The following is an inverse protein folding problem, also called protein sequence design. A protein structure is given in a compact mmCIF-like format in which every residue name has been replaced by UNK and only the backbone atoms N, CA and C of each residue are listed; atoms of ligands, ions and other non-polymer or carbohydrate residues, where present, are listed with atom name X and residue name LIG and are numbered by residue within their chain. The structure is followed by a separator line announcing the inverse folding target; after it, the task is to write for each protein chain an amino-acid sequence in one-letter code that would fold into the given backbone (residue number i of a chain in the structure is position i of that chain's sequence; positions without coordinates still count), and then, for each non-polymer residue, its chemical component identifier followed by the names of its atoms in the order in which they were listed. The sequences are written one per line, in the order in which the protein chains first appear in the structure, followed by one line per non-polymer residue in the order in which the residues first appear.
data_IF_725186738747
#
_entry.id   IF_725186738747
#
_cell.length_a   1.000
_cell.length_b   1.000
_cell.length_c   1.000
_cell.angle_alpha   90.00
_cell.angle_beta   90.00
_cell.angle_gamma   90.00
#
_symmetry.space_group_name_H-M   'P 1'
#
loop_
_entity.id
_entity.type
_entity.pdbx_description
1 polymer ?
#
# COMPACT_ATOMS: atom_id res chain seq x y z
N UNK A 1 -26.01 19.46 -31.42
CA UNK A 1 -27.54 20.24 -31.32
C UNK A 1 -27.17 21.46 -30.60
N UNK A 2 -26.50 22.06 -30.08
CA UNK A 2 -26.13 23.25 -29.79
C UNK A 2 -25.63 24.42 -30.73
N UNK A 3 -24.48 23.53 -31.46
CA UNK A 3 -24.31 24.30 -32.76
C UNK A 3 -25.05 24.50 -34.01
N UNK A 4 -26.13 23.65 -34.22
CA UNK A 4 -27.05 23.21 -35.11
C UNK A 4 -27.72 24.71 -34.94
N UNK A 5 -28.39 24.62 -33.94
CA UNK A 5 -29.24 25.70 -33.78
C UNK A 5 -28.72 26.91 -33.73
N UNK A 6 -27.88 27.49 -33.17
CA UNK A 6 -27.06 28.55 -33.06
C UNK A 6 -27.07 29.13 -35.07
N UNK A 7 -26.67 27.73 -35.83
CA UNK A 7 -26.59 27.99 -37.02
C UNK A 7 -28.02 28.47 -38.15
N UNK A 8 -28.78 27.29 -37.44
CA UNK A 8 -30.33 27.80 -38.01
C UNK A 8 -30.96 29.33 -37.42
N UNK A 9 -30.81 29.88 -36.23
CA UNK A 9 -31.01 30.72 -35.58
C UNK A 9 -30.10 32.35 -36.32
N UNK A 10 -28.96 31.76 -37.02
CA UNK A 10 -27.64 33.05 -37.13
C UNK A 10 -28.88 33.88 -38.13
N UNK A 11 -28.65 33.17 -39.67
CA UNK A 11 -29.28 33.91 -40.73
C UNK A 11 -30.88 34.82 -40.11
N UNK A 12 -31.28 34.83 -39.13
CA UNK A 12 -32.65 35.22 -38.81
C UNK A 12 -32.28 36.61 -37.94
N UNK A 13 -31.20 36.23 -36.90
CA UNK A 13 -31.26 37.03 -35.71
C UNK A 13 -29.74 37.60 -35.47
N UNK A 14 -28.80 36.66 -36.59
CA UNK A 14 -27.68 37.22 -36.02
C UNK A 14 -26.73 35.90 -34.82
N UNK A 15 -25.20 35.89 -34.89
CA UNK A 15 -25.05 35.35 -34.07
C UNK A 15 -24.62 35.78 -33.00
N UNK A 16 -24.77 36.83 -32.35
CA UNK A 16 -25.01 37.27 -31.04
C UNK A 16 -26.53 37.08 -30.59
N UNK A 17 -27.90 37.30 -31.13
CA UNK A 17 -28.43 36.55 -30.69
C UNK A 17 -29.09 35.17 -30.48
N UNK A 18 -28.50 34.60 -31.80
CA UNK A 18 -28.96 33.21 -31.56
C UNK A 18 -28.21 32.65 -30.31
N UNK A 19 -26.57 32.91 -30.18
CA UNK A 19 -25.73 32.54 -28.74
C UNK A 19 -26.57 32.72 -27.81
N UNK A 20 -27.45 34.30 -27.39
CA UNK A 20 -27.85 34.64 -26.23
C UNK A 20 -29.18 33.88 -25.79
N UNK A 21 -29.76 33.24 -26.95
CA UNK A 21 -30.87 32.65 -26.95
C UNK A 21 -31.14 31.10 -26.39
N UNK A 22 -29.27 30.90 -26.99
CA UNK A 22 -29.26 28.92 -26.66
C UNK A 22 -28.54 29.28 -25.11
N UNK A 23 -28.38 30.49 -24.48
CA UNK A 23 -27.78 30.59 -23.47
C UNK A 23 -26.27 30.07 -23.42
N UNK A 24 -25.32 30.02 -24.54
CA UNK A 24 -24.09 30.21 -25.13
C UNK A 24 -22.91 31.83 -24.68
N UNK A 25 -22.04 31.40 -24.37
CA UNK A 25 -21.07 32.90 -24.40
C UNK A 25 -20.68 32.74 -25.88
N UNK A 26 -20.82 34.14 -26.57
CA UNK A 26 -20.51 34.07 -27.51
C UNK A 26 -19.10 34.12 -28.02
N UNK A 27 -18.13 34.16 -27.29
CA UNK A 27 -17.01 34.20 -27.29
C UNK A 27 -16.49 32.73 -27.54
N UNK A 28 -16.95 31.78 -26.98
CA UNK A 28 -17.03 30.40 -26.84
C UNK A 28 -17.46 29.86 -28.31
N UNK A 29 -18.55 30.24 -28.96
CA UNK A 29 -18.62 30.03 -30.46
C UNK A 29 -17.77 30.20 -31.34
N UNK A 30 -17.29 31.57 -31.17
CA UNK A 30 -16.14 31.96 -32.58
C UNK A 30 -15.27 31.85 -32.08
N UNK A 31 -14.66 30.75 -30.93
CA UNK A 31 -13.43 30.36 -30.65
C UNK A 31 -13.09 28.54 -31.25
N UNK A 32 -14.53 27.94 -31.25
CA UNK A 32 -14.60 26.92 -31.55
C UNK A 32 -14.82 26.87 -33.52
N UNK A 33 -15.31 27.67 -33.89
CA UNK A 33 -15.80 27.81 -35.74
C UNK A 33 -14.70 28.81 -35.87
N UNK A 34 -13.19 29.29 -35.19
CA UNK A 34 -12.42 30.10 -36.13
C UNK A 34 -11.28 29.15 -37.03
N UNK A 35 -11.91 29.73 -38.39
CA UNK A 35 -11.59 29.35 -39.21
C UNK A 35 -9.60 29.49 -39.94
N UNK A 36 -9.22 30.49 -38.89
CA UNK A 36 -7.56 31.06 -38.65
C UNK A 36 -7.03 29.70 -37.91
N UNK A 37 -5.92 29.53 -38.34
CA UNK A 37 -4.87 28.61 -37.91
C UNK A 37 -4.86 29.22 -36.57
N UNK A 38 -4.88 28.39 -35.44
CA UNK A 38 -4.64 28.31 -34.12
C UNK A 38 -3.50 29.11 -33.84
N UNK A 39 -3.21 30.69 -33.26
CA UNK A 39 -2.23 31.34 -32.97
C UNK A 39 -1.22 30.48 -31.85
N UNK A 40 0.18 30.35 -32.47
CA UNK A 40 1.09 29.17 -31.73
C UNK A 40 0.66 29.96 -30.26
N UNK A 41 0.25 28.57 -29.65
CA UNK A 41 -0.13 28.64 -27.91
C UNK A 41 1.91 28.85 -27.27
N UNK A 42 1.81 30.00 -26.76
CA UNK A 42 3.53 29.88 -25.93
C UNK A 42 3.18 28.63 -24.99
N UNK A 43 4.07 27.75 -25.52
CA UNK A 43 4.48 26.45 -24.59
C UNK A 43 4.23 27.21 -22.97
N UNK A 44 3.39 26.86 -22.35
CA UNK A 44 3.17 26.96 -20.99
C UNK A 44 4.48 26.22 -20.57
N UNK A 45 5.18 26.63 -19.50
CA UNK A 45 6.57 25.99 -18.63
C UNK A 45 5.40 25.88 -17.61
N UNK A 46 5.38 24.84 -17.48
CA UNK A 46 4.05 23.78 -16.16
C UNK A 46 4.72 24.66 -15.52
N UNK A 47 4.19 25.06 -14.31
CA UNK A 47 4.92 25.39 -13.15
C UNK A 47 4.74 24.67 -12.11
N UNK A 48 5.62 24.16 -11.61
CA UNK A 48 5.69 23.44 -10.60
C UNK A 48 5.31 23.63 -9.14
N UNK A 49 4.68 22.33 -8.79
CA UNK A 49 3.54 23.00 -7.96
C UNK A 49 3.75 23.18 -6.51
N UNK A 50 3.56 24.12 -6.24
CA UNK A 50 4.15 24.52 -4.35
C UNK A 50 3.94 23.39 -3.42
N UNK A 51 3.65 22.12 -3.45
CA UNK A 51 3.18 20.72 -2.64
C UNK A 51 3.76 19.57 -3.06
N UNK A 52 5.03 19.99 -4.43
CA UNK A 52 5.43 19.38 -5.00
C UNK A 52 6.70 18.97 -4.35
N UNK A 53 7.23 17.15 -4.03
CA UNK A 53 8.63 17.22 -3.57
C UNK A 53 9.33 17.71 -4.48
N UNK A 54 10.20 18.46 -3.70
CA UNK A 54 11.66 18.83 -4.17
C UNK A 54 12.59 17.73 -4.77
N UNK A 55 13.73 18.04 -5.64
CA UNK A 55 14.58 16.58 -6.03
C UNK A 55 15.14 15.98 -4.91
N UNK A 56 15.86 16.88 -3.75
CA UNK A 56 15.95 16.02 -2.44
C UNK A 56 15.40 15.35 -1.80
N UNK A 57 14.01 15.98 -1.61
CA UNK A 57 12.94 15.04 -0.58
C UNK A 57 12.88 13.52 -1.51
N UNK A 58 12.39 13.98 -2.84
CA UNK A 58 12.03 12.75 -3.55
C UNK A 58 13.58 11.62 -3.50
N UNK A 59 14.72 12.06 -3.36
CA UNK A 59 15.81 11.36 -2.91
C UNK A 59 15.57 10.62 -1.82
N UNK A 60 15.47 11.51 -0.63
CA UNK A 60 14.84 11.32 1.02
C UNK A 60 14.06 10.02 0.87
N UNK A 61 13.36 10.35 -0.40
CA UNK A 61 11.94 9.09 -0.14
C UNK A 61 12.93 7.73 -1.05
N UNK A 62 13.36 7.47 -2.08
CA UNK A 62 14.21 6.70 -2.33
C UNK A 62 15.54 6.02 -1.49
N UNK A 63 16.02 6.87 -0.93
CA UNK A 63 16.92 6.25 0.26
C UNK A 63 16.26 5.56 0.99
N UNK A 64 15.29 5.78 1.98
CA UNK A 64 14.20 5.31 2.82
C UNK A 64 14.33 3.61 2.19
N UNK A 65 13.08 3.71 1.22
CA UNK A 65 12.90 2.71 0.22
C UNK A 65 13.66 1.48 -0.19
N UNK A 66 14.47 2.17 -0.22
CA UNK A 66 15.78 0.93 -0.51
C UNK A 66 16.87 0.95 0.40
N UNK A 67 16.59 1.60 1.79
CA UNK A 67 16.85 0.68 3.17
C UNK A 67 16.98 -0.63 3.15
N UNK A 68 17.86 -1.39 3.91
CA UNK A 68 17.79 -2.49 3.93
C UNK A 68 17.12 -2.95 5.19
N UNK A 69 16.11 -2.53 5.95
CA UNK A 69 14.97 -2.40 6.46
C UNK A 69 13.94 -2.93 5.50
N UNK A 70 13.78 -1.92 4.76
CA UNK A 70 12.64 -2.08 3.98
C UNK A 70 12.65 -2.40 2.42
N UNK A 71 13.91 -3.18 2.10
CA UNK A 71 13.87 -4.39 0.51
C UNK A 71 12.92 -4.91 0.47
N UNK A 72 11.87 -5.82 1.34
CA UNK A 72 11.35 -6.16 0.94
C UNK A 72 9.69 -6.02 1.29
N UNK A 73 9.62 -4.67 1.69
CA UNK A 73 8.57 -4.45 2.09
C UNK A 73 7.89 -3.75 0.96
N UNK A 74 6.22 -4.11 0.91
CA UNK A 74 5.51 -2.82 0.00
C UNK A 74 5.57 -1.69 0.48
N UNK A 75 4.95 -0.48 -0.28
CA UNK A 75 5.59 0.90 -0.13
C UNK A 75 3.97 0.99 0.70
N UNK A 76 2.91 0.24 0.79
CA UNK A 76 2.04 0.97 1.82
C UNK A 76 2.32 0.44 3.17
N UNK A 77 3.19 -1.37 3.23
CA UNK A 77 3.80 -1.28 4.31
C UNK A 77 4.97 -0.33 5.01
N UNK A 78 5.32 0.04 4.54
CA UNK A 78 6.63 1.14 4.51
C UNK A 78 5.79 2.72 4.82
N UNK A 79 4.87 2.77 4.61
CA UNK A 79 4.04 4.09 4.67
C UNK A 79 3.89 4.18 5.96
N UNK A 80 2.72 2.74 6.33
CA UNK A 80 2.43 2.42 7.57
C UNK A 80 3.50 2.48 8.82
N UNK A 81 4.58 1.64 8.59
CA UNK A 81 5.50 1.71 9.80
C UNK A 81 5.86 3.42 9.64
N UNK A 82 6.62 4.17 9.33
CA UNK A 82 7.07 4.87 9.39
C UNK A 82 5.69 6.28 9.57
N UNK A 83 4.53 6.21 9.33
CA UNK A 83 3.52 6.60 10.43
C UNK A 83 3.71 6.36 11.79
N UNK A 84 3.94 4.89 12.19
CA UNK A 84 4.26 4.40 13.50
C UNK A 84 4.81 5.08 14.34
N UNK A 85 5.92 5.30 13.59
CA UNK A 85 7.00 6.16 13.96
C UNK A 85 7.23 7.41 13.96
N UNK A 86 5.93 7.92 13.64
CA UNK A 86 6.30 9.46 13.67
C UNK A 86 6.96 10.33 12.74
N UNK A 87 7.11 9.50 11.54
CA UNK A 87 7.52 9.96 10.36
C UNK A 87 6.47 10.03 9.08
N UNK A 88 6.04 11.37 8.50
CA UNK A 88 5.78 10.77 7.42
C UNK A 88 6.48 12.05 6.39
N UNK A 89 6.55 11.31 5.27
CA UNK A 89 7.56 11.86 4.02
C UNK A 89 6.56 12.06 2.81
N UNK A 90 5.54 11.07 2.60
CA UNK A 90 4.60 11.31 1.97
C UNK A 90 3.63 10.56 1.31
N UNK A 91 2.60 10.71 0.46
CA UNK A 91 1.58 9.78 0.16
C UNK A 91 2.00 8.50 -0.16
N UNK A 92 1.35 6.83 -0.15
CA UNK A 92 2.15 5.80 -0.44
C UNK A 92 1.72 6.13 -1.99
N UNK A 93 0.63 6.79 -2.81
CA UNK A 93 0.24 7.15 -4.05
C UNK A 93 1.46 7.80 -4.91
N UNK A 94 2.39 8.46 -3.86
CA UNK A 94 4.12 9.19 -4.23
C UNK A 94 4.84 8.46 -4.39
N UNK A 95 4.95 7.29 -3.11
CA UNK A 95 5.77 6.33 -2.95
C UNK A 95 6.14 5.61 -4.21
N UNK A 96 4.68 5.23 -4.91
CA UNK A 96 4.72 4.20 -6.07
C UNK A 96 5.15 4.67 -7.67
N UNK A 97 4.54 6.59 -7.52
CA UNK A 97 4.96 7.33 -8.72
C UNK A 97 6.60 7.31 -8.97
N UNK A 98 6.94 7.50 -7.58
CA UNK A 98 8.18 8.01 -7.44
C UNK A 98 9.29 6.34 -8.07
N UNK A 99 8.92 5.46 -7.41
CA UNK A 99 9.44 4.30 -8.02
C UNK A 99 8.95 3.40 -9.35
N UNK A 100 7.84 4.32 -9.55
CA UNK A 100 7.49 4.14 -11.46
C UNK A 100 8.53 4.54 -12.15
N UNK A 101 8.95 5.68 -11.57
CA UNK A 101 9.79 6.64 -12.44
C UNK A 101 11.19 6.11 -12.42
N UNK A 102 11.79 5.52 -11.68
CA UNK A 102 12.92 4.90 -11.54
C UNK A 102 12.56 3.03 -12.20
N UNK A 103 11.50 2.85 -12.36
CA UNK A 103 11.48 1.57 -13.47
C UNK A 103 11.41 0.20 -12.17
N UNK A 104 11.69 0.54 -10.86
CA UNK A 104 11.36 -0.28 -9.85
C UNK A 104 10.34 -1.07 -9.35
N UNK A 105 8.87 -0.44 -10.05
CA UNK A 105 7.75 -1.13 -9.84
C UNK A 105 7.16 -1.59 -11.01
N UNK A 106 8.10 -3.15 -10.93
CA UNK A 106 7.48 -4.36 -11.83
C UNK A 106 6.35 -5.24 -11.23
N UNK A 107 5.24 -5.79 -11.73
CA UNK A 107 4.81 -6.93 -11.55
C UNK A 107 5.46 -8.13 -11.43
N UNK A 108 5.69 -8.56 -10.22
CA UNK A 108 6.71 -9.71 -10.72
C UNK A 108 6.33 -11.04 -10.62
N UNK A 109 4.55 -11.24 -10.42
CA UNK A 109 3.69 -12.27 -10.48
C UNK A 109 3.36 -12.32 -11.92
N UNK A 110 3.56 -14.52 -11.84
CA UNK A 110 2.57 -15.03 -13.15
C UNK A 110 1.47 -14.64 -12.43
N UNK A 111 0.57 -14.00 -12.90
CA UNK A 111 -1.20 -13.76 -12.58
C UNK A 111 -1.09 -14.65 -13.38
N UNK A 112 -2.47 -16.16 -12.50
CA UNK A 112 -3.12 -16.72 -12.98
C UNK A 112 -4.44 -16.15 -12.93
N UNK A 113 -5.00 -16.26 -14.55
CA UNK A 113 -6.18 -15.61 -14.73
C UNK A 113 -7.47 -16.37 -14.47
N UNK A 114 -7.69 -16.15 -12.90
CA UNK A 114 -8.75 -17.60 -12.97
C UNK A 114 -10.52 -16.40 -12.90
N UNK A 115 -11.21 -17.35 -13.37
CA UNK A 115 -12.89 -16.53 -13.09
C UNK A 115 -12.70 -16.39 -11.56
N UNK A 116 -13.48 -15.03 -11.23
CA UNK A 116 -14.03 -15.12 -10.40
C UNK A 116 -14.38 -16.09 -9.24
N UNK A 117 -14.22 -16.31 -8.20
CA UNK A 117 -15.03 -17.46 -7.11
C UNK A 117 -15.72 -16.53 -6.43
N UNK A 118 -17.41 -16.89 -6.09
CA UNK A 118 -17.94 -16.76 -4.94
C UNK A 118 -17.19 -16.72 -3.57
N UNK A 119 -16.79 -15.72 -3.13
CA UNK A 119 -16.44 -15.55 -1.74
C UNK A 119 -16.85 -16.15 -0.86
N UNK A 120 -17.01 -17.57 0.27
CA UNK A 120 -18.00 -17.03 1.15
C UNK A 120 -17.79 -16.21 2.07
N UNK A 121 -19.14 -15.47 2.56
CA UNK A 121 -19.04 -14.34 3.32
C UNK A 121 -18.69 -14.96 4.84
N UNK A 122 -17.79 -15.34 5.15
CA UNK A 122 -17.44 -15.12 6.69
C UNK A 122 -17.00 -13.65 7.37
N UNK A 123 -18.19 -13.10 7.79
CA UNK A 123 -18.23 -12.55 8.69
C UNK A 123 -18.22 -12.68 10.02
N UNK A 124 -16.86 -12.03 9.79
CA UNK A 124 -16.55 -11.75 12.16
C UNK A 124 -16.68 -10.27 12.61
N UNK A 125 -17.23 -9.85 13.64
CA UNK A 125 -17.36 -8.31 13.76
C UNK A 125 -16.38 -8.17 15.02
N UNK A 126 -15.90 -9.44 15.72
CA UNK A 126 -14.88 -9.23 17.07
C UNK A 126 -13.90 -10.08 17.07
N UNK A 127 -12.77 -10.07 17.72
CA UNK A 127 -11.67 -10.95 17.07
C UNK A 127 -12.03 -11.99 18.52
N UNK A 128 -11.62 -13.59 17.64
CA UNK A 128 -12.10 -14.58 18.54
C UNK A 128 -13.34 -15.33 18.22
N UNK A 129 -14.21 -14.42 17.45
CA UNK A 129 -15.88 -14.77 16.85
C UNK A 129 -15.88 -16.08 15.80
N UNK A 130 -14.69 -15.94 14.76
CA UNK A 130 -14.34 -16.85 13.62
C UNK A 130 -13.02 -16.92 13.70
N UNK A 131 -12.70 -18.28 13.48
CA UNK A 131 -11.07 -18.98 13.61
C UNK A 131 -10.93 -19.60 12.55
N UNK A 132 -10.23 -19.77 11.11
CA UNK A 132 -10.23 -20.83 10.10
C UNK A 132 -9.15 -21.27 10.59
N UNK A 133 -8.78 -22.57 10.29
CA UNK A 133 -7.32 -23.28 10.17
C UNK A 133 -7.62 -24.23 9.21
N UNK A 134 -6.22 -24.81 9.17
CA UNK A 134 -5.63 -25.11 7.76
C UNK A 134 -4.41 -25.78 7.94
N UNK A 135 -4.15 -26.74 7.06
CA UNK A 135 -2.69 -27.56 7.09
C UNK A 135 -1.66 -27.38 5.98
N UNK A 136 -0.97 -26.63 5.90
CA UNK A 136 0.46 -26.90 4.76
C UNK A 136 1.46 -27.90 4.76
N UNK A 137 2.11 -28.36 3.82
CA UNK A 137 2.83 -29.24 3.95
C UNK A 137 3.98 -28.78 3.83
N UNK A 138 5.31 -28.91 4.51
CA UNK A 138 7.09 -28.09 4.73
C UNK A 138 7.69 -29.16 3.84
N UNK A 139 8.83 -28.90 3.07
CA UNK A 139 9.49 -29.66 2.39
C UNK A 139 11.10 -30.11 3.36
N UNK A 140 10.34 -31.21 3.51
CA UNK A 140 11.39 -31.85 4.53
C UNK A 140 13.02 -31.92 3.84
N UNK A 141 13.86 -32.77 4.99
CA UNK A 141 15.31 -32.90 3.98
C UNK A 141 15.79 -33.57 2.84
N UNK A 142 14.65 -35.01 2.76
CA UNK A 142 14.81 -35.88 1.78
C UNK A 142 13.76 -35.86 0.59
N UNK A 143 13.85 -36.05 -0.75
CA UNK A 143 12.80 -35.92 -1.15
C UNK A 143 11.83 -36.65 -1.03
N UNK A 144 10.60 -36.22 -1.38
CA UNK A 144 8.96 -36.96 -0.24
C UNK A 144 8.76 -36.80 1.02
N UNK A 145 10.05 -36.27 1.65
CA UNK A 145 9.70 -36.08 3.09
C UNK A 145 9.07 -34.27 3.40
N UNK A 146 7.78 -34.60 4.14
CA UNK A 146 7.37 -33.13 4.88
C UNK A 146 7.06 -33.52 5.82
N UNK A 147 6.97 -32.07 6.48
CA UNK A 147 6.89 -31.88 7.74
C UNK A 147 5.20 -31.21 7.60
N UNK A 148 4.50 -31.35 8.35
CA UNK A 148 2.97 -30.86 8.39
C UNK A 148 2.91 -29.54 9.62
N UNK A 149 2.70 -28.74 8.93
CA UNK A 149 2.14 -27.49 9.32
C UNK A 149 0.87 -26.93 9.83
N UNK A 150 0.16 -27.10 10.78
CA UNK A 150 -0.91 -26.55 11.53
C UNK A 150 -0.81 -25.36 11.87
N UNK A 151 -2.02 -24.42 10.96
CA UNK A 151 -2.23 -23.23 11.50
C UNK A 151 -3.62 -22.64 11.74
N UNK A 152 -3.73 -21.72 13.20
CA UNK A 152 -5.34 -21.26 13.20
C UNK A 152 -5.52 -19.68 13.19
N UNK A 153 -5.82 -19.04 12.05
CA UNK A 153 -6.01 -17.73 12.06
C UNK A 153 -7.19 -17.29 12.48
N UNK A 154 -7.47 -16.28 13.10
CA UNK A 154 -8.64 -15.48 13.57
C UNK A 154 -8.75 -14.38 12.18
N UNK A 155 -9.68 -14.68 11.43
CA UNK A 155 -10.39 -13.97 10.23
C UNK A 155 -10.26 -12.80 10.37
N UNK A 156 -10.61 -12.34 11.65
CA UNK A 156 -11.30 -11.03 12.02
C UNK A 156 -9.77 -10.07 12.06
N UNK A 157 -9.07 -10.07 12.73
CA UNK A 157 -7.24 -9.65 13.26
C UNK A 157 -6.40 -9.77 12.17
N UNK A 158 -6.76 -11.20 11.46
CA UNK A 158 -5.67 -11.64 10.68
C UNK A 158 -4.23 -12.64 11.70
N UNK A 159 -4.83 -12.15 12.45
CA UNK A 159 -3.95 -13.15 13.82
C UNK A 159 -3.79 -14.42 13.87
N UNK A 160 -2.77 -15.24 13.81
CA UNK A 160 -2.41 -16.65 14.35
C UNK A 160 -2.49 -16.50 15.34
N UNK A 161 -3.13 -17.32 15.87
CA UNK A 161 -3.67 -17.54 17.21
C UNK A 161 -3.14 -18.89 17.83
N UNK A 162 -3.08 -19.60 16.70
CA UNK A 162 -2.24 -20.74 17.34
C UNK A 162 -1.65 -21.62 15.89
N UNK A 163 -0.22 -22.72 16.33
CA UNK A 163 0.42 -23.29 15.13
C UNK A 163 0.95 -24.37 15.67
N UNK A 164 1.52 -25.09 14.58
CA UNK A 164 2.65 -26.42 15.07
C UNK A 164 2.97 -27.07 13.83
N UNK A 165 4.12 -27.07 13.91
CA UNK A 165 4.83 -28.13 13.04
C UNK A 165 4.42 -29.75 13.61
N UNK A 166 5.00 -30.41 12.72
CA UNK A 166 4.75 -31.94 13.34
C UNK A 166 4.85 -32.62 11.93
N UNK A 167 5.75 -34.14 12.79
CA UNK A 167 6.47 -35.04 11.46
C UNK A 167 5.59 -35.68 10.38
N UNK A 168 4.27 -35.59 11.06
CA UNK A 168 2.68 -36.66 10.60
C UNK A 168 1.47 -35.83 10.50
N UNK A 169 0.62 -35.86 9.67
CA UNK A 169 -0.90 -35.52 9.96
C UNK A 169 -1.57 -36.31 10.98
N UNK A 170 -2.15 -35.63 12.08
CA UNK A 170 -2.87 -36.50 13.05
C UNK A 170 -4.34 -35.81 13.75
N UNK A 171 -4.98 -36.25 13.67
CA UNK A 171 -6.22 -36.04 15.04
C UNK A 171 -5.89 -35.58 16.09
N UNK A 172 -5.30 -36.13 16.50
CA UNK A 172 -4.71 -36.00 18.10
C UNK A 172 -4.00 -34.91 18.19
N UNK A 173 -3.09 -34.79 17.11
CA UNK A 173 -2.06 -33.34 17.44
C UNK A 173 -3.05 -31.95 16.81
N UNK A 174 -4.08 -32.45 16.28
CA UNK A 174 -5.35 -31.03 15.89
C UNK A 174 -6.05 -30.64 17.03
N UNK A 175 -6.27 -31.69 17.56
CA UNK A 175 -7.56 -31.62 19.39
C UNK A 175 -6.48 -31.14 20.34
N UNK A 176 -5.32 -31.05 20.38
CA UNK A 176 -3.92 -30.77 21.24
C UNK A 176 -3.79 -29.37 20.97
N UNK A 177 -3.52 -29.14 19.77
CA UNK A 177 -3.16 -27.43 18.82
C UNK A 177 -4.66 -26.69 19.14
N UNK A 178 -6.21 -27.00 19.21
CA UNK A 178 -6.84 -26.61 19.10
C UNK A 178 -7.58 -26.22 20.53
N UNK A 179 -7.58 -26.96 21.57
CA UNK A 179 -7.65 -26.98 22.76
C UNK A 179 -6.66 -25.90 23.82
N UNK A 180 -4.84 -26.11 23.25
CA UNK A 180 -4.05 -25.50 23.66
C UNK A 180 -4.41 -23.85 23.51
N UNK A 181 -4.80 -23.71 22.22
CA UNK A 181 -5.07 -22.30 21.86
C UNK A 181 -6.09 -21.89 22.07
N UNK A 182 -7.32 -22.34 22.13
CA UNK A 182 -8.68 -22.22 22.97
C UNK A 182 -8.28 -21.60 24.41
N UNK A 183 -7.65 -22.24 25.22
CA UNK A 183 -7.31 -21.88 26.32
C UNK A 183 -6.53 -20.28 26.80
N UNK A 184 -5.32 -20.44 25.60
CA UNK A 184 -4.70 -19.39 25.38
C UNK A 184 -5.51 -18.50 25.42
N UNK A 185 -5.83 -18.55 24.41
CA UNK A 185 -7.04 -16.79 24.02
C UNK A 185 -8.09 -16.99 24.51
N UNK A 186 -8.32 -17.49 25.69
CA UNK A 186 -9.38 -17.70 26.94
C UNK A 186 -10.85 -17.56 26.26
N UNK A 187 -10.74 -18.49 25.47
CA UNK A 187 -12.37 -18.72 24.37
C UNK A 187 -13.43 -19.24 25.34
N UNK A 188 -14.25 -18.46 25.60
CA UNK A 188 -15.72 -19.10 26.24
C UNK A 188 -16.66 -19.91 25.47
N UNK A 189 -17.18 -20.97 26.04
CA UNK A 189 -18.30 -21.29 25.50
C UNK A 189 -19.42 -20.87 24.47
N UNK A 190 -19.37 -21.55 23.13
CA UNK A 190 -20.24 -20.72 22.28
C UNK A 190 -19.99 -19.27 21.73
N UNK A 191 -18.98 -19.08 21.94
CA UNK A 191 -18.07 -17.68 21.79
C UNK A 191 -17.63 -17.66 20.38
N UNK A 192 -17.01 -19.07 19.60
CA UNK A 192 -16.08 -19.10 19.10
C UNK A 192 -16.97 -20.11 18.00
N UNK A 193 -16.66 -19.72 16.53
CA UNK A 193 -16.94 -20.54 15.03
C UNK A 193 -15.69 -21.13 14.83
N UNK A 194 -15.51 -22.33 14.31
CA UNK A 194 -14.11 -22.67 13.69
C UNK A 194 -14.55 -23.38 12.28
N UNK A 195 -13.57 -22.33 10.90
CA UNK A 195 -13.94 -23.00 9.55
C UNK A 195 -13.03 -23.77 9.33
N UNK A 196 -13.15 -25.24 9.07
CA UNK A 196 -12.22 -25.91 8.48
C UNK A 196 -12.52 -26.53 6.94
N UNK A 197 -11.29 -26.73 6.40
CA UNK A 197 -11.49 -27.40 4.87
C UNK A 197 -11.34 -28.78 5.24
N UNK A 198 -11.99 -29.56 4.26
CA UNK A 198 -12.66 -30.70 4.31
C UNK A 198 -11.77 -31.87 4.57
N UNK A 199 -9.79 -31.51 5.15
CA UNK A 199 -8.80 -32.72 5.07
C UNK A 199 -9.46 -33.80 6.21
N UNK A 200 -8.49 -34.73 6.05
CA UNK A 200 -9.12 -36.34 6.59
C UNK A 200 -8.96 -35.86 8.25
N UNK A 201 -7.97 -35.32 8.64
CA UNK A 201 -7.47 -34.95 10.14
C UNK A 201 -8.54 -34.10 10.38
N UNK A 202 -9.25 -33.26 9.81
CA UNK A 202 -10.19 -31.99 10.07
C UNK A 202 -10.86 -32.63 10.22
N UNK A 203 -11.96 -33.43 10.02
CA UNK A 203 -12.86 -34.37 9.78
C UNK A 203 -12.80 -35.76 10.87
N UNK A 204 -12.02 -35.65 11.73
CA UNK A 204 -11.90 -36.69 12.66
C UNK A 204 -12.83 -36.56 13.38
N UNK A 205 -13.32 -37.76 14.05
CA UNK A 205 -14.05 -37.84 15.15
C UNK A 205 -13.56 -37.14 16.90
N UNK A 206 -12.52 -36.92 16.95
CA UNK A 206 -11.69 -36.87 17.95
C UNK A 206 -12.15 -35.01 18.18
N UNK A 207 -11.79 -34.16 16.79
CA UNK A 207 -11.71 -33.15 16.28
C UNK A 207 -13.46 -32.60 16.82
N UNK A 208 -14.35 -33.44 15.82
CA UNK A 208 -15.75 -33.19 16.30
C UNK A 208 -16.13 -32.87 17.45
N UNK A 209 -15.87 -34.27 18.68
CA UNK A 209 -16.53 -33.92 19.62
C UNK A 209 -15.61 -32.75 20.61
N UNK A 210 -14.26 -32.04 20.03
CA UNK A 210 -13.85 -31.64 21.26
C UNK A 210 -14.49 -30.35 20.90
N UNK A 211 -14.90 -30.02 19.56
CA UNK A 211 -15.73 -29.00 19.36
C UNK A 211 -16.85 -28.50 19.65
N UNK A 212 -17.30 -29.88 19.51
CA UNK A 212 -19.37 -30.26 20.30
C UNK A 212 -18.98 -29.72 21.82
N UNK A 213 -17.95 -30.42 22.35
CA UNK A 213 -17.65 -30.04 23.86
C UNK A 213 -17.74 -28.45 24.56
N UNK A 214 -16.79 -28.16 23.25
CA UNK A 214 -16.61 -26.56 23.79
C UNK A 214 -17.82 -25.42 22.57
N UNK A 215 -18.86 -25.77 22.60
CA UNK A 215 -19.97 -25.49 22.09
C UNK A 215 -19.40 -24.45 20.89
N UNK A 216 -18.38 -24.84 19.84
CA UNK A 216 -17.83 -24.23 18.55
C UNK A 216 -18.71 -24.94 17.28
N UNK A 217 -19.34 -24.16 16.88
CA UNK A 217 -19.95 -24.34 15.95
C UNK A 217 -18.83 -24.51 14.65
N UNK A 218 -19.25 -26.12 13.74
CA UNK A 218 -18.59 -25.89 12.96
C UNK A 218 -19.08 -26.09 11.75
N UNK A 219 -19.06 -25.08 10.86
CA UNK A 219 -18.96 -24.85 9.41
C UNK A 219 -18.36 -26.09 8.47
N UNK A 220 -19.07 -26.73 7.55
CA UNK A 220 -18.64 -27.02 6.74
C UNK A 220 -18.20 -26.33 5.73
N UNK A 221 -17.26 -26.27 5.02
CA UNK A 221 -17.48 -26.06 3.43
C UNK A 221 -18.41 -26.67 2.66
N UNK A 222 -18.85 -26.01 1.36
CA UNK A 222 -19.83 -26.63 0.35
C UNK A 222 -19.33 -27.66 -0.38
N UNK A 223 -20.28 -29.41 -0.40
CA UNK A 223 -19.58 -30.25 -1.63
C UNK A 223 -19.27 -29.52 -2.71
N UNK A 224 -18.00 -29.98 -3.60
CA UNK A 224 -17.38 -29.62 -4.50
C UNK A 224 -16.83 -28.56 -4.83
N UNK A 225 -16.31 -27.61 -4.02
CA UNK A 225 -15.53 -26.20 -3.87
C UNK A 225 -14.20 -27.09 -3.13
N UNK A 226 -12.77 -26.72 -4.32
CA UNK A 226 -11.59 -26.98 -3.87
C UNK A 226 -11.23 -25.74 -3.05
N UNK A 227 -11.49 -24.42 -2.57
CA UNK A 227 -11.13 -23.37 -2.18
C UNK A 227 -11.59 -22.35 -1.02
N UNK A 228 -12.77 -23.47 0.28
CA UNK A 228 -13.34 -22.29 0.96
C UNK A 228 -12.64 -21.99 1.96
N UNK A 229 -10.99 -21.70 2.19
CA UNK A 229 -10.31 -21.30 3.46
C UNK A 229 -9.24 -19.69 2.76
N UNK A 230 -9.87 -19.03 2.29
CA UNK A 230 -8.82 -17.71 1.49
C UNK A 230 -7.77 -17.24 2.42
N UNK A 231 -8.37 -17.08 3.58
CA UNK A 231 -7.80 -16.82 4.41
C UNK A 231 -6.17 -17.22 5.28
N UNK A 232 -6.57 -18.71 5.63
CA UNK A 232 -5.62 -19.61 5.62
C UNK A 232 -4.17 -19.87 4.41
N UNK A 233 -5.07 -19.75 2.87
CA UNK A 233 -4.38 -19.61 1.79
C UNK A 233 -3.59 -18.63 1.77
N UNK A 234 -3.96 -17.18 1.95
CA UNK A 234 -3.58 -16.37 1.90
C UNK A 234 -1.90 -15.73 3.05
N UNK A 235 -1.98 -16.62 4.04
CA UNK A 235 -1.54 -16.73 5.05
C UNK A 235 -0.15 -17.25 4.58
N UNK A 236 -0.46 -18.82 4.09
CA UNK A 236 0.05 -19.80 3.26
C UNK A 236 1.51 -19.02 2.27
N UNK A 237 0.62 -18.31 1.43
CA UNK A 237 0.85 -17.79 0.92
C UNK A 237 1.94 -16.59 1.04
N UNK A 238 1.66 -15.75 1.58
CA UNK A 238 2.83 -14.68 2.92
C UNK A 238 3.86 -15.40 3.29
N UNK A 239 3.97 -16.73 4.06
CA UNK A 239 4.59 -17.63 4.18
C UNK A 239 5.66 -18.29 3.61
N UNK A 240 5.33 -18.71 2.06
CA UNK A 240 6.11 -19.43 1.46
C UNK A 240 6.54 -18.33 0.02
N UNK A 241 6.48 -17.57 0.71
CA UNK A 241 6.89 -16.18 -0.42
C UNK A 241 8.25 -15.25 -0.07
N UNK A 242 7.77 -15.10 1.28
CA UNK A 242 9.27 -14.91 1.74
C UNK A 242 10.68 -14.85 1.40
N UNK A 243 11.48 -14.56 1.67
CA UNK A 243 13.09 -14.67 0.75
C UNK A 243 13.51 -15.24 1.69
N UNK A 244 13.68 -15.66 3.11
CA UNK A 244 14.01 -16.55 3.57
C UNK A 244 13.23 -17.86 4.07
N UNK A 245 12.61 -17.98 3.39
CA UNK A 245 11.29 -19.36 3.22
C UNK A 245 12.67 -20.69 2.38
N UNK A 246 12.74 -21.43 3.26
CA UNK A 246 13.85 -22.54 2.84
C UNK A 246 12.75 -23.34 1.82
N UNK A 247 14.14 -23.93 0.83
CA UNK A 247 13.75 -24.56 0.32
C UNK A 247 13.26 -25.97 0.51
N UNK A 248 14.12 -26.47 1.66
CA UNK A 248 13.97 -27.69 2.41
C UNK A 248 14.25 -27.33 3.75
N UNK A 249 13.77 -28.16 4.64
CA UNK A 249 14.01 -28.27 6.07
C UNK A 249 14.77 -29.24 6.03
N UNK A 250 16.09 -29.19 7.25
CA UNK A 250 17.01 -29.99 7.56
C UNK A 250 16.61 -30.91 8.45
N UNK A 251 15.79 -30.75 9.46
CA UNK A 251 14.64 -31.10 10.55
C UNK A 251 13.39 -30.57 10.82
N UNK A 252 12.80 -31.27 11.83
CA UNK A 252 11.28 -30.85 12.41
C UNK A 252 11.86 -29.98 13.49
N UNK A 253 12.51 -29.60 14.16
CA UNK A 253 13.10 -28.52 14.85
C UNK A 253 13.59 -27.01 13.72
N UNK A 254 14.45 -27.17 12.66
CA UNK A 254 14.07 -25.78 12.15
C UNK A 254 13.24 -25.40 11.30
N UNK A 255 12.38 -26.43 11.44
CA UNK A 255 10.60 -26.25 10.76
C UNK A 255 10.14 -25.32 11.95
N UNK A 256 10.28 -25.69 13.30
CA UNK A 256 9.76 -24.82 14.31
C UNK A 256 10.39 -23.48 14.82
N UNK A 257 11.63 -23.81 14.79
CA UNK A 257 12.51 -22.10 14.59
C UNK A 257 12.03 -21.05 13.70
N UNK A 258 11.89 -21.63 12.68
CA UNK A 258 11.49 -20.47 11.41
C UNK A 258 9.97 -20.48 11.54
N UNK A 259 9.02 -21.42 11.91
CA UNK A 259 8.04 -20.91 11.91
C UNK A 259 7.42 -20.27 13.26
N UNK A 260 8.76 -19.87 14.35
CA UNK A 260 8.56 -19.23 15.93
C UNK A 260 8.45 -17.44 15.24
N UNK A 261 10.02 -17.89 14.68
CA UNK A 261 10.28 -16.42 13.84
C UNK A 261 9.47 -15.84 12.85
N UNK A 262 9.22 -16.35 11.79
CA UNK A 262 7.35 -16.16 11.02
C UNK A 262 6.80 -16.04 11.40
N UNK A 263 6.01 -16.53 13.16
CA UNK A 263 4.29 -15.89 13.30
C UNK A 263 4.80 -14.96 13.70
N UNK A 264 5.85 -14.95 15.01
CA UNK A 264 6.34 -13.55 15.48
C UNK A 264 6.26 -12.02 14.83
N UNK A 265 7.13 -12.41 13.59
CA UNK A 265 6.86 -11.53 12.70
C UNK A 265 5.85 -11.09 12.19
N UNK A 266 5.23 -12.42 11.55
CA UNK A 266 3.82 -12.29 10.68
C UNK A 266 2.31 -11.09 11.85
N UNK A 267 2.82 -12.10 13.08
CA UNK A 267 1.41 -11.37 14.39
C UNK A 267 1.97 -9.50 14.78
N UNK A 268 3.50 -9.32 14.45
CA UNK A 268 3.38 -8.18 15.26
C UNK A 268 4.57 -7.08 14.55
N UNK A 269 4.38 -7.76 13.24
CA UNK A 269 5.26 -6.67 12.59
C UNK A 269 4.82 -6.20 10.95
N UNK A 270 4.29 -7.92 10.40
CA UNK A 270 3.83 -7.88 8.92
C UNK A 270 2.48 -6.63 9.25
N UNK A 271 1.97 -6.05 7.81
CA UNK A 271 1.06 -5.16 7.70
C UNK A 271 0.02 -5.45 6.51
N UNK A 272 -1.13 -5.25 6.58
CA UNK A 272 -2.05 -6.06 6.42
C UNK A 272 -3.54 -5.50 5.60
N UNK A 273 -3.16 -5.05 4.09
CA UNK A 273 -3.97 -4.04 3.82
C UNK A 273 -5.38 -4.54 4.02
N UNK A 274 -6.05 -6.02 4.01
CA UNK A 274 -7.43 -6.25 4.63
C UNK A 274 -7.64 -5.59 6.05
N UNK A 275 -7.10 -5.13 7.08
CA UNK A 275 -7.27 -4.50 8.18
C UNK A 275 -6.63 -3.34 7.76
N UNK A 276 -6.14 -2.37 7.02
CA UNK A 276 -5.96 -0.72 6.94
C UNK A 276 -4.90 -0.52 7.45
N UNK A 277 -3.72 -1.91 6.45
CA UNK A 277 -1.86 -1.87 7.36
C UNK A 277 -2.23 -1.65 8.98
N UNK A 278 -2.86 -2.49 10.02
CA UNK A 278 -2.87 -2.36 10.66
C UNK A 278 -1.54 -3.49 11.01
N UNK A 279 -1.26 -4.08 12.16
CA UNK A 279 -0.62 -5.36 12.69
C UNK A 279 -1.69 -6.09 12.79
N UNK A 280 -1.78 -7.79 12.75
CA UNK A 280 -2.65 -8.30 13.42
C UNK A 280 -2.72 -8.60 14.76
N UNK A 281 -1.70 -8.00 15.19
CA UNK A 281 -1.51 -8.28 16.89
C UNK A 281 -2.51 -6.67 17.20
N UNK A 282 -2.35 -5.65 16.66
CA UNK A 282 -2.85 -4.60 17.28
C UNK A 282 -4.10 -4.69 17.51
N UNK A 283 -4.60 -5.19 15.47
CA UNK A 283 -6.46 -5.83 15.67
C UNK A 283 -7.00 -6.60 16.49
N UNK A 284 -6.32 -7.66 16.76
CA UNK A 284 -6.26 -8.62 17.53
C UNK A 284 -6.90 -8.40 19.10
N UNK A 285 -5.82 -7.23 19.75
CA UNK A 285 -5.92 -7.24 20.83
C UNK A 285 -6.78 -5.24 21.42
N UNK A 286 -7.43 -4.94 20.29
CA UNK A 286 -7.75 -3.44 20.24
C UNK A 286 -6.99 -2.23 20.24
N UNK A 287 -6.08 -2.60 19.79
CA UNK A 287 -5.19 -1.46 19.89
C UNK A 287 -5.25 -0.47 18.40
N UNK A 288 -5.70 -1.05 17.75
CA UNK A 288 -5.88 -0.38 16.09
C UNK A 288 -6.37 0.91 16.12
N UNK A 289 -7.38 1.36 17.23
CA UNK A 289 -8.23 2.83 17.26
C UNK A 289 -6.85 3.62 17.56
N UNK A 290 -6.30 3.20 19.05
CA UNK A 290 -4.83 4.63 19.61
C UNK A 290 -3.80 4.47 18.48
N UNK A 291 -3.75 3.38 17.47
CA UNK A 291 -2.72 3.70 16.33
C UNK A 291 -3.58 4.87 15.53
N UNK A 292 -4.48 4.07 14.92
CA UNK A 292 -5.23 5.10 14.16
C UNK A 292 -5.48 6.50 14.24
N UNK A 293 -5.86 6.99 15.71
CA UNK A 293 -5.23 7.80 16.31
C UNK A 293 -4.24 8.60 15.66
N UNK A 294 -3.32 8.19 16.44
CA UNK A 294 -1.93 8.51 16.49
C UNK A 294 -1.07 9.08 14.92
N UNK A 295 -1.58 8.50 14.04
CA UNK A 295 -1.33 8.16 12.47
C UNK A 295 -2.51 9.68 12.50
N UNK A 296 -3.29 9.89 12.79
CA UNK A 296 -4.20 11.19 12.21
C UNK A 296 -3.41 12.26 12.90
N UNK A 297 -3.24 12.22 13.70
CA UNK A 297 -2.57 13.66 14.36
C UNK A 297 -0.93 13.54 13.87
N UNK A 298 -0.25 12.37 13.41
CA UNK A 298 1.22 12.76 12.72
C UNK A 298 0.90 13.40 11.29
N UNK A 299 0.22 13.51 10.48
CA UNK A 299 -0.69 13.59 9.48
C UNK A 299 -1.14 14.70 9.28
N UNK A 300 -1.90 15.45 10.42
CA UNK A 300 -2.31 16.46 10.50
C UNK A 300 -1.19 17.19 11.11
N UNK A 301 -0.67 17.35 12.27
CA UNK A 301 1.03 18.47 11.98
C UNK A 301 1.63 18.76 11.20
N UNK A 302 2.04 17.33 10.16
CA UNK A 302 2.63 17.64 8.82
C UNK A 302 2.24 18.30 8.02
N UNK A 303 0.92 18.13 7.53
CA UNK A 303 0.43 19.38 6.54
C UNK A 303 0.20 20.71 7.39
N UNK A 304 0.00 21.10 9.07
CA UNK A 304 0.28 22.59 9.20
C UNK A 304 1.16 22.93 9.05
N UNK A 305 2.73 22.24 9.50
CA UNK A 305 4.12 22.55 9.13
C UNK A 305 4.14 23.37 7.76
N UNK A 306 3.90 22.37 6.93
CA UNK A 306 4.51 22.44 5.74
C UNK A 306 3.31 24.08 4.92
N UNK A 307 1.88 24.18 5.20
CA UNK A 307 1.60 25.00 5.09
C UNK A 307 1.89 26.40 6.00
N UNK A 308 2.84 26.27 7.12
CA UNK A 308 3.35 27.38 8.01
C UNK A 308 4.51 27.93 7.22
N UNK A 309 5.34 27.13 6.54
CA UNK A 309 6.30 27.29 5.85
C UNK A 309 6.63 27.96 4.61
N UNK A 310 5.52 27.39 3.80
CA UNK A 310 4.69 28.34 2.42
C UNK A 310 4.14 29.53 2.77
N UNK A 311 3.18 30.38 3.89
CA UNK A 311 3.25 31.48 4.21
C UNK A 311 4.02 32.14 4.46
N UNK A 312 5.18 31.75 5.34
CA UNK A 312 6.38 32.68 5.41
C UNK A 312 7.17 32.68 4.68
N UNK A 313 7.45 31.44 2.93
CA UNK A 313 8.64 31.65 1.91
C UNK A 313 7.56 33.16 1.08
N UNK A 314 6.35 32.99 1.11
CA UNK A 314 5.33 34.04 0.13
C UNK A 314 5.75 35.13 0.98
N UNK A 315 5.55 35.94 2.14
CA UNK A 315 5.91 36.89 2.52
C UNK A 315 7.22 37.83 2.16
N UNK A 316 8.43 36.62 2.51
CA UNK A 316 9.55 37.43 2.06
C UNK A 316 9.75 37.76 0.55
N UNK A 317 8.48 36.83 -0.56
CA UNK A 317 8.82 37.88 -1.86
C UNK A 317 8.37 38.69 -2.29
N UNK A 318 7.41 39.34 -1.24
CA UNK A 318 6.44 41.00 -1.35
C UNK A 318 7.04 42.25 -1.18
N UNK A 319 8.40 41.71 -0.17
CA UNK A 319 8.86 43.05 0.33
C UNK A 319 9.97 43.71 -0.24
N UNK A 320 10.56 43.15 -1.25
CA UNK A 320 11.71 43.51 -2.25
C UNK A 320 11.49 44.34 -2.96
N UNK A 321 10.30 45.37 -3.24
CA UNK A 321 10.18 46.10 -3.88
C UNK A 321 10.95 47.34 -3.92
N UNK A 322 12.53 46.94 -3.85
CA UNK A 322 13.85 48.30 -3.86
C UNK A 322 13.33 49.16 -5.20
N UNK A 323 12.84 50.11 -4.85
CA UNK A 323 12.90 51.14 -6.30
C UNK A 323 14.04 51.33 -7.05
N UNK A 324 14.20 50.85 -8.10
CA UNK A 324 15.60 50.82 -8.75
C UNK A 324 16.05 52.60 -9.46
N UNK A 325 16.60 52.96 -9.25
CA UNK A 325 17.07 54.52 -9.52
C UNK A 325 17.86 54.25 -10.94
N UNK A 326 17.24 54.95 -11.67
CA UNK A 326 17.55 54.16 -13.34
C UNK A 326 19.02 54.98 -13.42
N UNK A 327 19.60 55.77 -12.27
CA UNK A 327 21.17 56.33 -12.94
C UNK A 327 22.59 55.49 -12.93
N UNK A 328 22.64 54.15 -12.69
CA UNK A 328 23.90 53.45 -12.40
C UNK A 328 23.98 52.60 -13.52
N UNK A 329 23.70 52.25 -14.91
CA UNK A 329 24.05 51.47 -15.48
C UNK A 329 25.28 52.06 -16.50
N UNK A 330 25.86 53.39 -16.58
CA UNK A 330 26.27 54.22 -17.86
C UNK A 330 27.74 54.41 -17.21
N UNK A 331 28.33 53.54 -16.31
CA UNK A 331 29.42 53.80 -15.69
C UNK A 331 30.59 52.91 -15.79
N UNK A 332 30.36 51.74 -16.26
CA UNK A 332 31.08 50.72 -15.80
C UNK A 332 31.21 50.14 -17.28
N UNK A 333 30.70 50.55 -18.72
CA UNK A 333 31.35 49.98 -20.03
C UNK A 333 32.49 51.43 -20.85
N UNK A 334 33.39 52.00 -19.59
CA UNK A 334 34.51 53.14 -20.47
C UNK A 334 35.90 52.24 -19.86
N UNK A 335 35.84 50.72 -19.11
CA UNK A 335 36.98 50.27 -19.05
C UNK A 335 37.68 49.02 -19.75
N UNK A 336 37.10 48.75 -20.31
CA UNK A 336 38.01 47.50 -21.17
C UNK A 336 38.24 47.71 -22.83
N UNK A 337 38.72 48.98 -23.32
CA UNK A 337 39.24 49.21 -23.96
C UNK A 337 40.53 49.90 -24.35
N UNK A 338 41.72 49.14 -23.86
CA UNK A 338 43.01 49.70 -24.30
C UNK A 338 44.16 49.34 -23.37
N UNK A 339 44.62 48.34 -24.57
CA UNK A 339 46.07 47.47 -24.50
C UNK A 339 46.28 46.63 -25.09
N UNK A 340 46.61 46.72 -27.01
CA UNK A 340 46.79 45.74 -27.59
C UNK A 340 48.29 46.43 -27.93
N UNK A 341 49.31 45.54 -27.91
CA UNK A 341 50.49 45.86 -28.78
C UNK A 341 52.06 45.53 -27.82
N UNK A 342 52.34 44.46 -28.64
CA UNK A 342 53.93 44.31 -28.98
C UNK A 342 54.35 42.84 -28.01
N UNK A 343 55.22 42.17 -28.35
CA UNK A 343 56.26 41.73 -29.60
C UNK A 343 57.18 40.94 -28.69
N UNK A 344 57.30 39.56 -29.60
CA UNK A 344 58.94 38.83 -29.98
C UNK A 344 59.21 38.32 -28.81
N UNK A 345 59.77 37.10 -28.93
CA UNK A 345 60.50 36.51 -29.73
C UNK A 345 61.14 35.54 -29.18
N UNK A 346 61.88 34.10 -29.83
CA UNK A 346 63.30 33.25 -29.60
C UNK A 346 63.14 33.22 -28.25
N UNK A 347 63.27 31.71 -28.13
CA UNK A 347 64.43 30.00 -28.92
C UNK A 347 64.70 29.48 -27.52
N UNK A 348 64.94 28.20 -28.04
CA UNK A 348 65.36 26.92 -27.56
C UNK A 348 64.59 25.86 -26.82
#
# INVERSE_FOLDING_TARGET
MIDDAITELTPTVGVKAACAAVGRPRANHYRRHRKSPAPPRPIRQRAEQPRALSAAERQQVLDVLHGERFADMAPGEVHATLLDEGTYLCSESTMYRILREQGEVRERRRQATHPAKVKPELVADAPNRCWSWDITKLHGPKKWSYFYLYSIIDIYSRYTVGWMAATHESAALAERLLADTIAKQRVQRDQLTIHADRGSSMASKPVAFLLADLGVTKSHSRPHTSNDNPFSEAQFKTLKYRPDFPATFGSIEDARAFCDTFYRWYNQHHRHSGIAMHTPFDVHHGNAATVHVSRVRLCGRTIESVLKESQTYGKTTTDSGGEEDPGRVERDRRRAHGRRGRSAGEGQ
#
